data_IF_916340026564
#
_entry.id   IF_916340026564
#
_cell.length_a   1.000
_cell.length_b   1.000
_cell.length_c   1.000
_cell.angle_alpha   90.00
_cell.angle_beta   90.00
_cell.angle_gamma   90.00
#
_symmetry.space_group_name_H-M   'P 1'
#
loop_
_entity.id
_entity.type
_entity.pdbx_description
1 polymer ?
#
# COMPACT_ATOMS: atom_id res chain seq x y z
N UNK A 1 38.15 -7.61 -16.34
CA UNK A 1 37.35 -6.82 -15.20
C UNK A 1 35.67 -7.81 -15.83
N UNK A 2 36.12 -8.99 -15.24
CA UNK A 2 34.64 -10.12 -15.45
C UNK A 2 34.70 -11.20 -14.82
N UNK A 3 35.61 -10.84 -13.18
CA UNK A 3 35.94 -12.08 -12.66
C UNK A 3 35.06 -12.27 -11.16
N UNK A 4 34.79 -10.80 -10.73
CA UNK A 4 33.84 -10.13 -9.37
C UNK A 4 32.31 -10.91 -9.53
N UNK A 5 31.56 -10.58 -11.22
CA UNK A 5 30.31 -10.94 -11.41
C UNK A 5 30.18 -13.24 -10.97
N UNK A 6 31.00 -14.00 -11.27
CA UNK A 6 31.41 -14.67 -11.27
C UNK A 6 30.81 -15.14 -9.54
N UNK A 7 31.82 -14.77 -9.02
CA UNK A 7 32.13 -14.70 -7.59
C UNK A 7 30.83 -14.71 -6.72
N UNK A 8 30.84 -13.48 -7.37
CA UNK A 8 29.01 -12.78 -6.44
C UNK A 8 27.62 -14.27 -6.92
N UNK A 9 27.46 -14.25 -8.29
CA UNK A 9 26.62 -15.35 -8.58
C UNK A 9 26.79 -16.91 -7.78
N UNK A 10 28.23 -17.51 -7.76
CA UNK A 10 28.04 -18.23 -7.12
C UNK A 10 27.93 -18.36 -5.36
N UNK A 11 28.55 -17.23 -4.71
CA UNK A 11 27.78 -17.32 -3.66
C UNK A 11 26.77 -17.17 -3.34
N UNK A 12 25.77 -16.27 -4.43
CA UNK A 12 24.30 -16.09 -4.04
C UNK A 12 23.49 -17.39 -4.91
N UNK A 13 24.48 -18.60 -5.21
CA UNK A 13 23.52 -19.81 -5.71
C UNK A 13 24.33 -20.69 -4.49
N UNK A 14 24.88 -20.68 -3.76
CA UNK A 14 25.60 -21.61 -2.52
C UNK A 14 24.85 -21.01 -1.46
N UNK A 15 24.64 -19.79 -1.53
CA UNK A 15 23.24 -19.30 -0.45
C UNK A 15 21.71 -19.55 -0.36
N UNK A 16 21.74 -20.31 -1.62
CA UNK A 16 20.04 -20.40 -1.92
C UNK A 16 19.59 -19.67 -2.48
N UNK A 17 19.63 -18.41 -2.89
CA UNK A 17 19.25 -17.20 -3.39
C UNK A 17 18.86 -16.94 -4.71
N UNK A 18 19.58 -17.71 -5.38
CA UNK A 18 19.51 -17.89 -6.75
C UNK A 18 19.58 -19.64 -7.20
N UNK A 19 18.84 -20.03 -8.31
CA UNK A 19 18.82 -21.15 -8.96
C UNK A 19 18.85 -20.96 -9.97
N UNK A 20 19.16 -21.76 -10.87
CA UNK A 20 18.73 -22.26 -12.60
C UNK A 20 17.68 -22.83 -12.34
N UNK A 21 16.84 -22.44 -13.64
CA UNK A 21 15.69 -23.42 -13.79
C UNK A 21 16.49 -24.21 -14.85
N UNK A 22 15.14 -25.08 -15.63
CA UNK A 22 15.75 -26.00 -16.50
C UNK A 22 15.85 -25.52 -18.19
N UNK A 23 16.19 -24.68 -17.99
CA UNK A 23 16.57 -23.67 -19.42
C UNK A 23 17.88 -23.02 -18.92
N UNK A 24 18.60 -23.50 -17.72
CA UNK A 24 19.57 -22.77 -17.24
C UNK A 24 19.93 -21.19 -16.76
N UNK A 25 18.82 -20.64 -17.02
CA UNK A 25 18.93 -19.42 -16.13
C UNK A 25 18.78 -19.00 -14.99
N UNK A 26 19.65 -18.19 -14.50
CA UNK A 26 19.29 -17.90 -12.74
C UNK A 26 17.80 -16.77 -12.74
N UNK A 27 17.31 -17.58 -11.57
CA UNK A 27 16.09 -17.45 -10.92
C UNK A 27 16.18 -17.29 -9.79
N UNK A 28 15.34 -15.80 -9.17
CA UNK A 28 15.55 -15.51 -7.45
C UNK A 28 14.55 -16.89 -6.47
N UNK A 29 15.11 -17.25 -5.89
CA UNK A 29 14.59 -18.41 -4.99
C UNK A 29 13.19 -17.59 -3.83
N UNK A 30 12.56 -17.98 -3.80
CA UNK A 30 11.72 -17.80 -2.58
C UNK A 30 12.32 -17.19 -1.57
N UNK A 31 13.43 -18.17 -0.56
CA UNK A 31 14.48 -17.63 0.38
C UNK A 31 14.79 -16.13 -0.22
N UNK A 32 15.53 -15.79 -1.44
CA UNK A 32 15.94 -14.73 -1.37
C UNK A 32 14.65 -13.20 -1.73
N UNK A 33 13.58 -13.66 -1.85
CA UNK A 33 12.21 -12.71 -2.20
C UNK A 33 12.28 -11.97 -0.25
N UNK A 34 12.34 -13.23 0.60
CA UNK A 34 11.84 -13.26 2.04
C UNK A 34 12.95 -12.20 2.41
N UNK A 35 14.29 -12.55 2.09
CA UNK A 35 15.32 -11.60 2.61
C UNK A 35 15.31 -10.67 2.00
N UNK A 36 14.99 -9.98 0.82
CA UNK A 36 14.62 -8.83 0.04
C UNK A 36 13.81 -8.07 0.79
N UNK A 37 12.57 -8.53 1.19
CA UNK A 37 11.13 -8.39 1.52
C UNK A 37 11.56 -7.77 3.12
N UNK A 38 12.29 -8.48 3.98
CA UNK A 38 12.21 -8.38 5.45
C UNK A 38 13.70 -7.02 5.53
N UNK A 39 14.67 -7.11 4.75
CA UNK A 39 15.28 -6.00 4.85
C UNK A 39 15.02 -4.85 4.26
N UNK A 40 13.88 -5.21 3.09
CA UNK A 40 13.44 -3.63 3.26
C UNK A 40 12.33 -2.35 4.18
N UNK A 41 11.92 -3.81 4.97
CA UNK A 41 10.95 -3.66 5.60
C UNK A 41 12.27 -3.35 6.83
N UNK A 42 13.14 -3.86 7.67
CA UNK A 42 13.87 -3.32 8.49
C UNK A 42 14.35 -1.81 8.01
N UNK A 43 15.23 -1.53 6.68
CA UNK A 43 15.38 -0.18 6.13
C UNK A 43 14.18 1.08 6.23
N UNK A 44 13.11 0.50 5.83
CA UNK A 44 12.07 1.22 6.40
C UNK A 44 12.02 2.00 7.57
N UNK A 45 12.14 0.82 8.85
CA UNK A 45 11.66 1.31 10.00
C UNK A 45 13.31 2.02 10.85
N UNK A 46 14.65 1.82 10.07
CA UNK A 46 15.38 2.49 10.86
C UNK A 46 15.94 4.22 9.95
N UNK A 47 14.95 4.10 9.05
CA UNK A 47 15.11 5.51 8.67
C UNK A 47 14.03 6.51 9.15
N UNK A 48 13.08 5.90 9.60
CA UNK A 48 11.97 6.83 10.58
C UNK A 48 12.65 6.92 12.08
N UNK A 49 13.77 6.86 12.74
CA UNK A 49 14.57 6.51 13.87
C UNK A 49 15.41 7.98 13.77
N UNK A 50 15.65 8.30 12.81
CA UNK A 50 16.47 9.16 12.42
C UNK A 50 15.68 10.49 12.29
N UNK A 51 14.65 11.07 12.39
CA UNK A 51 13.99 12.05 11.65
C UNK A 51 12.80 12.40 12.69
N UNK A 52 12.87 11.79 13.85
CA UNK A 52 11.48 12.49 14.29
C UNK A 52 12.07 12.49 16.12
N UNK A 53 12.98 13.89 16.47
CA UNK A 53 12.22 14.06 17.76
C UNK A 53 10.97 14.95 18.45
N UNK A 54 10.21 13.96 19.11
CA UNK A 54 8.59 14.35 18.65
C UNK A 54 7.64 13.25 18.47
N UNK A 55 7.65 13.39 20.45
CA UNK A 55 6.16 11.98 20.96
C UNK A 55 5.54 11.29 19.36
N UNK A 56 5.81 10.26 19.23
CA UNK A 56 4.81 9.31 18.93
C UNK A 56 5.59 7.80 20.22
N UNK A 57 4.79 7.45 20.93
CA UNK A 57 5.28 5.92 21.43
C UNK A 57 5.60 5.09 20.35
N UNK A 58 5.76 4.62 19.70
CA UNK A 58 6.14 3.41 18.44
C UNK A 58 5.83 2.53 19.80
N UNK A 59 4.78 1.58 19.07
CA UNK A 59 4.57 0.32 19.74
C UNK A 59 5.42 -0.72 19.07
N UNK A 60 6.58 -0.92 18.84
CA UNK A 60 7.51 -1.17 18.32
C UNK A 60 8.56 -1.77 19.45
N UNK A 61 7.70 -2.64 20.58
CA UNK A 61 8.88 -3.51 21.28
C UNK A 61 8.88 -4.72 20.69
N UNK A 62 10.21 -5.35 20.58
CA UNK A 62 10.12 -6.49 20.34
C UNK A 62 10.13 -7.55 19.16
N UNK A 63 11.15 -8.87 19.10
CA UNK A 63 10.80 -10.09 18.58
C UNK A 63 10.16 -10.75 19.82
N UNK A 64 9.12 -10.88 20.32
CA UNK A 64 8.02 -11.85 21.12
C UNK A 64 7.03 -10.73 21.72
N UNK A 65 6.20 -11.40 21.44
CA UNK A 65 4.66 -10.91 22.19
C UNK A 65 3.67 -10.88 21.12
N UNK A 66 3.13 -11.79 20.91
CA UNK A 66 1.10 -11.87 20.72
C UNK A 66 0.71 -9.89 21.14
N UNK A 67 0.21 -9.52 20.20
CA UNK A 67 -0.56 -8.23 20.71
C UNK A 67 -1.28 -8.28 22.18
N UNK A 68 -0.50 -7.35 23.16
CA UNK A 68 -1.59 -7.32 24.46
C UNK A 68 -3.31 -6.91 23.51
N UNK A 69 -4.14 -7.98 24.02
CA UNK A 69 -5.43 -7.20 23.94
C UNK A 69 -5.17 -6.22 24.51
N UNK A 70 -5.68 -4.87 24.14
CA UNK A 70 -5.87 -3.70 24.98
C UNK A 70 -7.33 -3.47 26.23
N UNK A 71 -7.02 -3.57 26.94
CA UNK A 71 -8.46 -4.45 27.59
C UNK A 71 -9.37 -2.77 28.58
N UNK A 72 -10.25 -2.51 28.14
CA UNK A 72 -10.94 -1.28 28.76
C UNK A 72 -12.15 -1.61 29.25
N UNK A 73 -12.64 -0.89 30.55
CA UNK A 73 -13.64 -0.91 31.28
C UNK A 73 -15.07 -1.46 30.60
N UNK A 74 -16.19 -1.80 31.30
CA UNK A 74 -16.96 -2.69 30.76
C UNK A 74 -18.26 -1.40 30.32
N UNK A 75 -18.89 -1.14 29.14
CA UNK A 75 -19.72 -0.36 28.70
C UNK A 75 -21.32 -0.73 28.61
N UNK A 76 -22.04 -0.58 29.16
CA UNK A 76 -23.02 -1.07 28.76
C UNK A 76 -23.85 -1.25 27.52
N UNK A 77 -24.41 -2.87 27.52
CA UNK A 77 -24.22 -3.25 25.85
C UNK A 77 -23.03 -4.06 25.36
N UNK A 78 -21.90 -4.42 25.63
CA UNK A 78 -20.75 -5.03 25.16
C UNK A 78 -20.94 -6.27 25.41
N UNK A 79 -20.42 -7.32 24.59
CA UNK A 79 -20.58 -8.59 25.05
C UNK A 79 -19.83 -8.95 25.92
N UNK A 80 -21.16 -10.13 26.62
CA UNK A 80 -19.89 -10.89 27.46
C UNK A 80 -19.19 -11.73 27.40
N UNK A 81 -19.12 -12.19 25.86
CA UNK A 81 -18.19 -13.09 25.42
C UNK A 81 -16.79 -12.60 25.66
N UNK A 82 -16.48 -11.01 25.49
CA UNK A 82 -15.34 -10.74 25.72
C UNK A 82 -14.75 -10.13 26.62
N UNK A 83 -15.46 -10.41 27.90
CA UNK A 83 -15.50 -10.21 29.40
C UNK A 83 -13.92 -10.91 29.39
N UNK A 84 -12.63 -10.24 30.01
CA UNK A 84 -11.73 -10.19 30.43
C UNK A 84 -11.97 -10.78 31.79
N UNK A 85 -12.06 -12.29 32.53
CA UNK A 85 -12.39 -12.68 33.73
C UNK A 85 -10.86 -12.21 34.30
N UNK A 86 -9.73 -12.69 33.84
CA UNK A 86 -8.74 -12.44 34.74
C UNK A 86 -8.75 -10.81 35.06
N UNK A 87 -8.35 -9.66 34.52
CA UNK A 87 -8.55 -8.42 34.84
C UNK A 87 -9.81 -8.05 35.95
N UNK A 88 -10.89 -8.81 35.61
CA UNK A 88 -12.12 -8.43 36.32
C UNK A 88 -11.74 -9.41 37.99
N UNK A 89 -11.75 -10.54 38.24
CA UNK A 89 -11.55 -11.10 39.11
C UNK A 89 -10.38 -10.19 39.95
N UNK A 90 -9.04 -9.87 39.12
CA UNK A 90 -8.13 -8.92 39.82
C UNK A 90 -8.32 -7.68 40.48
N UNK A 91 -9.58 -6.79 39.70
CA UNK A 91 -10.13 -5.62 40.12
C UNK A 91 -11.02 -5.85 41.21
N UNK A 92 -11.47 -7.09 41.30
CA UNK A 92 -12.60 -7.31 42.24
C UNK A 92 -11.70 -7.49 43.62
N UNK A 93 -10.88 -8.83 43.43
CA UNK A 93 -9.56 -8.69 44.70
C UNK A 93 -9.27 -7.69 45.03
N UNK A 94 -8.77 -6.69 44.16
CA UNK A 94 -8.03 -5.47 44.88
C UNK A 94 -9.39 -4.48 45.45
N UNK A 95 -10.33 -4.10 44.72
CA UNK A 95 -11.15 -4.00 45.49
C UNK A 95 -11.78 -3.95 46.81
N UNK A 96 -11.97 -5.60 46.92
CA UNK A 96 -12.31 -5.86 48.02
C UNK A 96 -11.41 -6.03 49.38
N UNK A 97 -10.47 -5.68 49.56
CA UNK A 97 -8.55 -6.11 49.82
C UNK A 97 -8.33 -7.32 50.17
N UNK A 98 -9.06 -8.20 49.49
CA UNK A 98 -8.33 -9.73 49.52
C UNK A 98 -10.05 -10.45 50.40
N UNK A 99 -9.94 -11.71 50.33
CA UNK A 99 -10.90 -12.64 51.32
C UNK A 99 -11.62 -13.49 50.19
N UNK A 100 -12.42 -14.59 50.47
CA UNK A 100 -13.53 -15.26 49.95
C UNK A 100 -14.78 -15.12 50.78
N UNK A 101 -15.91 -15.52 50.01
CA UNK A 101 -15.93 -15.11 48.36
C UNK A 101 -15.49 -13.78 47.96
N UNK A 102 -15.08 -13.82 46.52
CA UNK A 102 -14.86 -12.75 45.95
C UNK A 102 -16.58 -12.38 45.22
N UNK A 103 -16.58 -10.83 45.06
CA UNK A 103 -17.70 -10.62 45.18
C UNK A 103 -17.48 -9.15 43.51
N UNK A 104 -18.02 -10.01 42.50
CA UNK A 104 -18.03 -9.02 41.24
C UNK A 104 -19.22 -7.71 41.33
N UNK A 105 -18.46 -6.80 40.81
CA UNK A 105 -19.10 -5.88 40.71
C UNK A 105 -18.94 -5.06 39.07
N UNK A 106 -20.11 -4.49 38.52
CA UNK A 106 -20.31 -3.48 37.45
C UNK A 106 -18.83 -3.30 36.72
N UNK A 107 -18.65 -2.17 38.29
CA UNK A 107 -17.26 -1.34 37.98
C UNK A 107 -15.89 -2.32 37.96
N UNK A 108 -16.04 -3.62 38.20
CA UNK A 108 -15.02 -4.42 38.25
C UNK A 108 -14.95 -4.94 36.72
N UNK A 109 -15.44 -4.54 36.24
CA UNK A 109 -15.95 -5.57 34.80
C UNK A 109 -14.86 -5.35 33.75
N UNK A 110 -14.21 -5.99 33.16
CA UNK A 110 -13.54 -5.33 31.79
C UNK A 110 -13.62 -6.44 31.05
N UNK A 111 -13.43 -5.73 29.82
CA UNK A 111 -13.82 -6.27 28.33
C UNK A 111 -12.44 -6.13 27.30
N UNK A 112 -12.11 -7.34 27.09
CA UNK A 112 -11.37 -7.28 26.03
C UNK A 112 -11.88 -6.51 24.60
N UNK A 113 -11.13 -5.11 24.28
CA UNK A 113 -11.16 -4.19 23.14
C UNK A 113 -10.81 -5.51 22.47
N UNK A 114 -11.96 -6.23 21.60
CA UNK A 114 -11.53 -6.94 20.33
C UNK A 114 -11.83 -5.47 19.52
N UNK A 115 -10.90 -5.36 18.75
CA UNK A 115 -10.73 -4.89 17.19
C UNK A 115 -10.54 -6.13 16.92
N UNK A 116 -11.89 -6.27 16.09
CA UNK A 116 -12.72 -7.28 14.81
C UNK A 116 -11.39 -6.73 13.66
N UNK A 117 -10.28 -7.69 13.74
CA UNK A 117 -9.38 -7.89 12.53
C UNK A 117 -10.16 -8.00 11.42
N UNK A 118 -11.39 -6.94 11.24
CA UNK A 118 -11.52 -7.29 9.40
C UNK A 118 -10.83 -7.69 8.93
N UNK A 119 -10.60 -8.65 8.14
CA UNK A 119 -9.84 -8.72 7.21
C UNK A 119 -9.70 -7.69 5.79
N UNK A 120 -8.07 -7.38 5.44
CA UNK A 120 -8.52 -6.44 4.77
C UNK A 120 -7.82 -7.03 3.44
N UNK A 121 -8.71 -6.08 2.30
CA UNK A 121 -8.13 -6.62 0.84
C UNK A 121 -7.51 -4.92 0.80
N UNK A 122 -6.33 -5.37 -0.01
CA UNK A 122 -5.80 -3.92 -0.22
C UNK A 122 -4.70 -4.17 -1.42
N UNK A 123 -4.94 -3.07 -2.74
CA UNK A 123 -4.72 -3.05 -3.48
C UNK A 123 -3.24 -1.86 -3.86
N UNK A 124 -1.94 -2.22 -4.02
CA UNK A 124 -1.27 -1.10 -4.36
C UNK A 124 -1.15 -0.88 -5.78
N UNK A 125 -1.31 0.40 -6.20
CA UNK A 125 -1.06 1.08 -7.89
C UNK A 125 0.00 1.83 -7.18
N UNK A 126 0.93 0.99 -8.48
CA UNK A 126 2.26 1.94 -8.63
C UNK A 126 3.07 2.19 -9.99
N UNK A 127 2.72 3.80 -9.52
CA UNK A 127 2.87 4.35 -11.33
C UNK A 127 4.36 3.85 -11.72
N UNK A 128 4.06 3.38 -13.01
CA UNK A 128 5.04 3.09 -13.87
C UNK A 128 5.44 3.93 -15.09
N UNK A 129 4.89 5.17 -14.87
CA UNK A 129 4.90 6.04 -16.15
C UNK A 129 6.39 6.67 -16.30
N UNK A 130 7.24 7.41 -17.52
CA UNK A 130 8.33 7.77 -17.31
C UNK A 130 9.44 8.74 -16.71
N UNK A 131 8.32 9.04 -16.24
CA UNK A 131 8.77 10.30 -15.26
C UNK A 131 9.55 9.65 -13.67
N UNK A 132 8.62 8.61 -13.43
CA UNK A 132 8.95 7.44 -12.15
C UNK A 132 10.93 7.15 -12.17
N UNK A 133 11.29 7.01 -13.68
CA UNK A 133 12.55 6.96 -13.88
C UNK A 133 13.75 7.74 -12.95
N UNK A 134 13.18 9.11 -12.56
CA UNK A 134 14.01 10.08 -12.06
C UNK A 134 14.08 10.48 -10.76
N UNK A 135 14.93 10.71 -10.40
CA UNK A 135 15.71 10.88 -8.80
C UNK A 135 15.50 9.54 -7.55
N UNK A 136 15.43 8.38 -8.87
CA UNK A 136 15.20 7.10 -7.97
C UNK A 136 13.79 7.02 -7.28
N UNK A 137 12.57 7.90 -7.42
CA UNK A 137 11.38 7.46 -7.11
C UNK A 137 11.00 6.59 -7.53
N UNK A 138 10.78 5.23 -8.40
CA UNK A 138 10.32 4.25 -8.43
C UNK A 138 11.38 3.20 -7.53
N UNK A 139 12.17 3.35 -7.64
CA UNK A 139 13.15 2.52 -6.53
C UNK A 139 12.78 2.50 -5.43
N UNK A 140 12.38 4.10 -4.83
CA UNK A 140 11.75 3.99 -3.24
C UNK A 140 10.09 3.54 -3.54
N UNK A 141 9.69 3.63 -4.38
CA UNK A 141 8.45 2.98 -3.76
C UNK A 141 8.25 1.60 -4.36
N UNK A 142 9.03 1.28 -5.05
CA UNK A 142 9.05 -0.40 -5.47
C UNK A 142 9.58 -1.01 -3.96
N UNK A 143 10.40 -0.30 -2.62
CA UNK A 143 11.14 -1.08 -2.02
C UNK A 143 9.70 -1.08 -0.73
N UNK A 144 8.97 0.30 -1.00
CA UNK A 144 8.13 0.13 -0.33
C UNK A 144 7.09 -0.99 -0.15
N UNK A 145 6.67 -1.02 -1.41
CA UNK A 145 5.66 -2.26 -1.95
C UNK A 145 6.54 -3.30 -1.51
N UNK A 146 7.42 -3.59 -1.65
CA UNK A 146 8.07 -4.91 -0.91
C UNK A 146 8.20 -5.09 0.57
N UNK A 147 8.36 -4.19 0.88
CA UNK A 147 8.39 -3.83 2.38
C UNK A 147 7.01 -4.12 3.34
N UNK A 148 5.86 -3.71 2.11
CA UNK A 148 4.38 -3.75 2.81
C UNK A 148 4.52 -5.53 2.23
N UNK A 149 4.71 -6.35 1.53
CA UNK A 149 4.99 -7.52 1.30
C UNK A 149 4.88 -8.25 2.04
N UNK A 150 6.27 -8.08 2.71
CA UNK A 150 6.77 -8.79 3.51
C UNK A 150 6.13 -8.08 5.40
N UNK A 151 5.51 -7.16 5.89
CA UNK A 151 4.61 -6.83 6.20
C UNK A 151 3.61 -7.48 6.80
N UNK A 152 2.63 -7.61 5.71
CA UNK A 152 1.12 -8.26 5.38
C UNK A 152 1.61 -9.99 5.78
N UNK A 153 2.94 -10.26 5.01
CA UNK A 153 2.91 -11.91 5.19
C UNK A 153 3.52 -12.16 6.58
N UNK A 154 3.87 -11.13 7.22
CA UNK A 154 4.62 -11.36 8.71
C UNK A 154 3.62 -11.17 9.74
N UNK A 155 2.64 -10.28 9.52
CA UNK A 155 1.74 -9.51 10.62
C UNK A 155 0.34 -10.17 10.45
N UNK A 156 -0.05 -9.49 9.04
CA UNK A 156 -1.38 -9.82 8.77
C UNK A 156 -1.64 -10.56 7.43
N UNK A 157 -1.21 -12.72 8.02
CA UNK A 157 -1.23 -13.31 7.38
C UNK A 157 -3.26 -13.90 6.61
N UNK A 158 -4.29 -12.96 7.30
CA UNK A 158 -5.46 -12.96 7.17
C UNK A 158 -5.97 -12.02 5.70
N UNK A 159 -5.09 -11.05 5.77
CA UNK A 159 -4.75 -10.40 4.21
C UNK A 159 -4.96 -10.28 3.20
N UNK A 160 -5.49 -9.83 2.25
CA UNK A 160 -4.70 -9.89 0.93
C UNK A 160 -3.76 -8.65 0.23
N UNK A 161 -3.00 -8.51 -0.09
CA UNK A 161 -1.90 -7.63 -0.72
C UNK A 161 -2.11 -8.15 -2.09
N UNK A 162 -2.12 -7.34 -3.14
CA UNK A 162 -2.02 -7.49 -4.56
C UNK A 162 -1.80 -5.98 -5.10
N UNK A 163 -0.46 -6.27 -5.90
CA UNK A 163 -0.18 -4.76 -7.03
C UNK A 163 -0.52 -4.94 -8.21
N UNK A 164 -0.81 -3.59 -8.60
CA UNK A 164 -1.01 -3.20 -10.25
C UNK A 164 0.33 -1.97 -10.57
N UNK A 165 0.54 -1.97 -11.79
CA UNK A 165 1.51 -1.39 -12.18
C UNK A 165 0.51 -0.57 -13.17
N UNK A 166 0.50 0.82 -13.27
CA UNK A 166 -0.34 1.45 -14.35
C UNK A 166 1.09 2.47 -14.85
N UNK A 167 0.71 2.86 -15.96
CA UNK A 167 0.77 3.43 -16.82
C UNK A 167 0.07 3.89 -17.98
N UNK A 168 0.51 3.81 -19.09
CA UNK A 168 -0.85 3.88 -20.36
C UNK A 168 -1.59 2.42 -20.21
N UNK A 169 -1.87 1.87 -20.12
CA UNK A 169 -2.53 0.64 -19.41
C UNK A 169 -2.49 0.85 -18.05
N UNK A 170 -3.03 -0.40 -17.68
CA UNK A 170 -3.05 -1.18 -15.98
C UNK A 170 -2.76 -2.74 -16.34
N UNK A 171 -1.62 -3.47 -15.45
CA UNK A 171 -1.28 -4.65 -15.21
C UNK A 171 -1.00 -5.29 -13.94
N UNK A 172 -1.27 -6.51 -13.31
CA UNK A 172 -1.21 -6.49 -12.12
C UNK A 172 -0.08 -7.24 -12.26
N UNK A 173 1.02 -6.81 -11.03
CA UNK A 173 2.50 -7.27 -10.81
C UNK A 173 2.60 -8.50 -9.53
N UNK A 174 2.65 -9.96 -10.84
CA UNK A 174 3.58 -10.68 -9.53
C UNK A 174 4.66 -10.43 -8.63
N UNK A 175 4.43 -10.89 -7.21
CA UNK A 175 5.83 -10.78 -6.71
C UNK A 175 7.17 -11.13 -7.28
N UNK A 176 7.27 -11.79 -8.53
CA UNK A 176 8.64 -11.49 -9.12
C UNK A 176 8.76 -10.41 -10.46
N UNK A 177 7.28 -10.00 -10.79
CA UNK A 177 7.61 -8.78 -12.01
C UNK A 177 7.46 -7.44 -10.82
N UNK A 178 7.45 -7.59 -9.76
CA UNK A 178 7.62 -6.56 -8.30
C UNK A 178 8.92 -6.17 -8.75
N UNK A 179 10.03 -7.32 -8.32
CA UNK A 179 11.34 -7.18 -8.51
C UNK A 179 12.46 -6.95 -9.42
N UNK A 180 11.64 -6.94 -10.47
CA UNK A 180 12.29 -7.24 -11.86
C UNK A 180 11.41 -5.51 -12.94
N UNK A 181 10.38 -5.43 -12.26
CA UNK A 181 9.46 -3.73 -12.79
C UNK A 181 10.55 -2.58 -12.86
N UNK A 182 10.22 -1.86 -13.87
CA UNK A 182 11.14 -0.76 -14.24
C UNK A 182 10.38 0.60 -14.57
N UNK A 183 10.09 1.64 -14.36
CA UNK A 183 9.32 2.45 -15.30
C UNK A 183 9.27 1.97 -17.15
N UNK A 184 8.25 2.67 -17.72
CA UNK A 184 8.03 2.73 -19.24
C UNK A 184 8.99 3.51 -19.69
N UNK A 185 9.82 3.19 -20.90
CA UNK A 185 10.67 3.83 -21.56
C UNK A 185 9.72 5.22 -21.84
N UNK A 186 10.59 6.02 -22.03
CA UNK A 186 9.88 7.52 -23.14
C UNK A 186 10.21 7.55 -24.38
N UNK A 187 9.32 7.42 -24.90
CA UNK A 187 9.37 6.76 -26.58
C UNK A 187 8.75 7.76 -27.22
N UNK A 188 8.48 9.27 -27.21
CA UNK A 188 7.68 10.29 -27.32
C UNK A 188 8.31 11.71 -26.66
N UNK A 189 8.91 12.56 -27.49
CA UNK A 189 9.94 13.53 -26.53
C UNK A 189 8.69 15.04 -27.35
N UNK A 190 7.47 14.86 -27.73
CA UNK A 190 6.59 16.28 -28.37
C UNK A 190 6.39 16.71 -27.17
N UNK A 191 6.71 17.73 -26.85
CA UNK A 191 6.30 18.28 -25.86
C UNK A 191 4.81 18.69 -25.46
N UNK A 192 3.86 18.53 -26.42
CA UNK A 192 2.35 18.36 -26.62
C UNK A 192 1.81 17.26 -27.28
N UNK A 193 1.22 16.13 -26.80
CA UNK A 193 0.58 15.34 -27.06
C UNK A 193 -0.68 14.95 -26.98
N UNK A 194 -1.01 14.79 -27.84
CA UNK A 194 -2.80 14.16 -28.62
C UNK A 194 -3.27 13.40 -29.05
N UNK A 195 -3.21 11.76 -28.77
CA UNK A 195 -3.45 10.65 -29.28
C UNK A 195 -4.95 10.34 -28.76
N UNK A 196 -5.45 9.50 -29.46
CA UNK A 196 -6.51 9.06 -29.65
C UNK A 196 -6.40 7.24 -29.80
N UNK A 197 -6.25 6.63 -29.60
CA UNK A 197 -6.28 5.11 -29.73
C UNK A 197 -7.28 4.10 -29.33
N UNK A 198 -8.04 3.59 -30.43
CA UNK A 198 -9.15 2.77 -30.51
C UNK A 198 -8.49 1.31 -29.94
N UNK A 199 -8.92 1.35 -28.81
CA UNK A 199 -8.57 -0.73 -28.31
C UNK A 199 -9.31 -1.72 -28.44
N UNK A 200 -9.61 -1.66 -29.76
CA UNK A 200 -10.50 -2.80 -30.54
C UNK A 200 -9.64 -3.35 -31.76
N UNK A 201 -8.91 -2.05 -32.43
CA UNK A 201 -7.99 -1.97 -33.22
C UNK A 201 -6.22 -0.88 -33.10
N UNK A 202 -5.86 -1.55 -31.63
CA UNK A 202 -4.53 -0.36 -31.82
C UNK A 202 -3.55 -0.72 -32.66
N UNK A 203 -2.93 0.81 -32.95
CA UNK A 203 -1.78 0.67 -34.13
C UNK A 203 -0.60 -0.26 -33.39
N UNK A 204 0.39 -0.91 -34.20
CA UNK A 204 1.51 -1.45 -34.08
C UNK A 204 2.51 -1.27 -32.65
N UNK A 205 2.64 -0.14 -32.27
CA UNK A 205 3.02 0.83 -31.14
C UNK A 205 2.26 1.58 -30.48
N UNK A 206 1.98 1.76 -29.48
CA UNK A 206 1.49 2.60 -28.22
C UNK A 206 2.54 2.83 -27.28
N UNK A 207 3.11 4.48 -27.59
CA UNK A 207 3.78 5.00 -26.13
C UNK A 207 3.29 4.47 -24.51
N UNK A 208 4.16 3.61 -24.27
CA UNK A 208 3.42 3.05 -22.66
C UNK A 208 3.88 4.29 -21.56
N UNK A 209 4.74 5.27 -21.75
CA UNK A 209 5.05 6.29 -20.70
C UNK A 209 4.20 7.23 -20.07
N UNK A 210 3.01 7.24 -20.70
CA UNK A 210 1.58 7.65 -19.67
C UNK A 210 1.42 7.33 -18.60
N UNK A 211 0.50 8.63 -18.16
CA UNK A 211 0.26 8.29 -16.07
C UNK A 211 -1.00 7.78 -16.38
N UNK A 212 -1.79 6.35 -16.66
CA UNK A 212 -3.50 6.40 -16.52
C UNK A 212 -3.67 5.62 -15.07
N UNK A 213 -4.11 6.83 -14.40
CA UNK A 213 -4.68 6.51 -12.81
C UNK A 213 -5.91 5.76 -13.16
N UNK A 214 -6.64 6.52 -13.96
CA UNK A 214 -8.04 5.73 -13.93
C UNK A 214 -8.20 4.37 -14.31
N UNK A 215 -7.19 4.10 -15.55
CA UNK A 215 -7.26 2.72 -15.28
C UNK A 215 -6.44 1.50 -14.42
N UNK A 216 -5.70 2.06 -13.49
CA UNK A 216 -4.98 1.42 -12.49
C UNK A 216 -6.16 1.73 -11.38
N UNK A 217 -6.89 2.53 -11.49
CA UNK A 217 -8.16 2.29 -10.12
C UNK A 217 -9.40 1.17 -10.79
N UNK A 218 -9.88 1.81 -12.15
CA UNK A 218 -10.60 0.25 -12.72
C UNK A 218 -10.16 -1.27 -12.64
N UNK A 219 -8.43 -1.28 -12.13
CA UNK A 219 -8.36 -2.59 -12.45
C UNK A 219 -8.43 -2.73 -10.69
N UNK A 220 -8.00 -1.89 -10.08
CA UNK A 220 -8.15 -2.63 -8.77
C UNK A 220 -9.55 -2.68 -8.16
N UNK A 221 -10.41 -1.97 -8.69
CA UNK A 221 -11.64 -2.04 -8.14
C UNK A 221 -12.00 -3.15 -8.61
N UNK A 222 -11.78 -3.80 -9.75
CA UNK A 222 -12.44 -4.90 -10.29
C UNK A 222 -11.70 -6.32 -10.08
N UNK A 223 -10.52 -5.98 -9.20
CA UNK A 223 -9.58 -7.04 -8.31
C UNK A 223 -10.43 -7.38 -6.59
N UNK A 224 -10.58 -5.47 -5.67
CA UNK A 224 -11.15 -5.85 -4.91
C UNK A 224 -12.46 -6.20 -5.14
N UNK A 225 -13.30 -6.27 -6.28
CA UNK A 225 -14.84 -6.94 -6.12
C UNK A 225 -15.02 -8.39 -5.79
N UNK A 226 -13.57 -9.25 -6.05
CA UNK A 226 -13.72 -10.12 -6.02
C UNK A 226 -13.11 -10.78 -4.68
N UNK A 227 -12.37 -10.03 -3.88
CA UNK A 227 -12.27 -10.09 -2.82
C UNK A 227 -13.05 -10.44 -1.82
N UNK A 228 -13.22 -11.64 -0.95
CA UNK A 228 -14.30 -11.52 0.29
C UNK A 228 -14.20 -10.89 1.58
N UNK A 229 -13.18 -9.98 1.83
CA UNK A 229 -12.41 -8.98 2.67
C UNK A 229 -13.83 -7.90 2.99
N UNK A 230 -14.17 -7.48 3.92
CA UNK A 230 -15.34 -6.61 4.04
C UNK A 230 -14.83 -5.10 3.97
N UNK A 231 -13.26 -5.42 4.65
CA UNK A 231 -12.57 -3.89 4.40
C UNK A 231 -11.95 -4.11 2.94
N UNK A 232 -11.95 -3.01 2.24
CA UNK A 232 -11.15 -2.49 0.88
C UNK A 232 -10.60 -1.41 0.85
N UNK A 233 -9.10 -1.69 0.36
CA UNK A 233 -8.53 -0.54 0.03
C UNK A 233 -7.53 -0.47 -0.79
N UNK A 234 -7.81 0.91 -1.66
CA UNK A 234 -6.39 1.03 -2.93
C UNK A 234 -5.78 2.20 -2.28
N UNK A 235 -4.40 1.80 -2.42
CA UNK A 235 -3.09 2.26 -2.27
C UNK A 235 -2.37 3.40 -3.32
N UNK A 236 -2.17 4.21 -3.80
CA UNK A 236 -1.99 4.69 -5.07
C UNK A 236 -0.44 5.52 -4.83
N UNK A 237 0.57 5.34 -5.54
CA UNK A 237 2.01 5.73 -5.37
C UNK A 237 2.25 6.50 -6.83
N UNK A 238 2.29 7.62 -6.96
CA UNK A 238 2.47 8.34 -8.48
C UNK A 238 3.39 9.73 -8.15
N UNK A 239 3.97 9.83 -9.26
CA UNK A 239 4.72 11.17 -9.71
C UNK A 239 4.30 12.41 -10.20
N UNK A 240 3.62 11.96 -10.88
CA UNK A 240 2.71 12.39 -12.03
C UNK A 240 0.86 13.16 -12.22
N UNK A 241 0.73 14.05 -12.39
CA UNK A 241 -0.53 14.31 -12.97
C UNK A 241 -1.45 13.25 -13.95
N UNK A 242 -2.56 12.69 -13.91
CA UNK A 242 -3.06 12.12 -14.84
C UNK A 242 -3.10 12.73 -16.61
N UNK A 243 -2.17 11.85 -17.42
CA UNK A 243 -2.00 11.97 -18.77
C UNK A 243 -2.34 11.33 -19.38
N UNK A 244 -2.81 10.18 -18.91
CA UNK A 244 -3.95 9.41 -19.93
C UNK A 244 -5.39 8.79 -19.31
N UNK A 245 -6.18 8.44 -19.92
CA UNK A 245 -7.40 7.72 -19.68
C UNK A 245 -8.17 7.44 -20.77
N UNK A 246 -8.92 5.96 -20.41
CA UNK A 246 -10.15 5.43 -21.44
C UNK A 246 -11.29 6.40 -21.40
N UNK A 247 -11.70 6.44 -22.48
CA UNK A 247 -12.95 6.60 -22.96
C UNK A 247 -13.47 5.75 -23.70
N UNK A 248 -14.88 4.92 -23.22
CA UNK A 248 -15.60 4.20 -24.07
C UNK A 248 -14.67 2.80 -24.54
N UNK A 249 -14.34 2.84 -25.49
CA UNK A 249 -13.40 1.97 -26.19
C UNK A 249 -11.98 2.43 -26.63
N UNK A 250 -12.04 4.04 -26.46
CA UNK A 250 -10.62 4.83 -26.93
C UNK A 250 -9.87 5.58 -25.73
N UNK A 251 -8.68 4.70 -25.64
CA UNK A 251 -7.34 5.46 -25.34
C UNK A 251 -7.04 7.08 -25.33
N UNK A 252 -7.22 7.69 -24.69
CA UNK A 252 -6.79 9.09 -24.61
C UNK A 252 -5.01 9.10 -24.08
N UNK A 253 -4.55 9.73 -24.95
CA UNK A 253 -2.76 10.33 -24.41
C UNK A 253 -2.96 11.63 -24.73
N UNK A 254 -2.96 12.46 -23.47
CA UNK A 254 -2.76 13.78 -23.72
C UNK A 254 -1.70 14.32 -22.62
N UNK A 255 -0.64 14.62 -22.99
CA UNK A 255 0.07 16.16 -22.71
C UNK A 255 0.65 17.07 -23.16
N UNK A 256 0.50 18.11 -22.00
CA UNK A 256 1.05 18.52 -20.65
C UNK A 256 -0.71 17.45 -19.87
N UNK A 257 -0.80 17.11 -18.77
CA UNK A 257 -2.06 17.44 -17.88
C UNK A 257 -3.31 17.97 -18.44
N UNK A 258 -4.20 17.15 -18.63
CA UNK A 258 -5.80 18.16 -18.40
C UNK A 258 -6.56 17.93 -18.27
N UNK A 259 -7.71 18.53 -17.77
CA UNK A 259 -9.11 19.00 -16.87
C UNK A 259 -9.74 17.64 -17.43
N UNK A 260 -9.79 17.13 -18.87
CA UNK A 260 -10.68 16.07 -19.52
C UNK A 260 -10.29 14.39 -18.31
N UNK A 261 -8.93 14.59 -19.22
CA UNK A 261 -8.05 13.23 -17.93
C UNK A 261 -8.53 13.60 -16.70
N UNK A 262 -8.46 14.70 -15.85
CA UNK A 262 -8.31 14.62 -14.73
C UNK A 262 -9.60 14.83 -14.07
N UNK A 263 -10.77 15.08 -15.09
CA UNK A 263 -12.33 14.60 -14.56
C UNK A 263 -12.22 12.88 -14.65
N UNK A 264 -12.31 12.60 -15.88
CA UNK A 264 -11.96 10.86 -15.91
C UNK A 264 -11.55 10.15 -14.78
N UNK A 265 -10.54 10.55 -14.68
CA UNK A 265 -9.73 10.24 -13.18
C UNK A 265 -10.35 10.54 -12.10
N UNK A 266 -11.13 11.27 -11.17
CA UNK A 266 -11.92 11.91 -10.13
C UNK A 266 -13.18 10.83 -10.62
N UNK A 267 -13.71 10.85 -11.71
CA UNK A 267 -14.62 10.03 -11.66
C UNK A 267 -14.85 8.52 -11.34
N UNK A 268 -13.26 8.10 -11.97
CA UNK A 268 -13.23 6.40 -11.05
C UNK A 268 -13.30 6.42 -9.85
N UNK A 269 -12.39 7.36 -9.04
CA UNK A 269 -12.45 7.88 -7.61
C UNK A 269 -14.18 7.49 -6.69
N UNK A 270 -14.66 8.68 -7.08
CA UNK A 270 -16.07 8.60 -7.26
C UNK A 270 -16.80 7.15 -7.00
N UNK A 271 -16.55 6.27 -7.95
CA UNK A 271 -16.48 4.68 -8.54
C UNK A 271 -16.21 4.15 -7.03
N UNK A 272 -14.56 4.20 -6.96
CA UNK A 272 -13.97 3.48 -5.77
C UNK A 272 -14.91 3.14 -4.68
N UNK A 273 -14.94 4.75 -4.15
CA UNK A 273 -15.59 5.47 -3.16
C UNK A 273 -16.81 4.66 -2.48
N UNK A 274 -17.45 5.13 -3.45
CA UNK A 274 -18.98 4.58 -3.91
C UNK A 274 -19.85 3.27 -3.35
N UNK A 275 -17.91 2.05 -3.79
CA UNK A 275 -18.30 1.14 -3.58
C UNK A 275 -17.42 0.69 -1.89
N UNK A 276 -17.40 1.57 -1.51
CA UNK A 276 -16.55 1.48 0.38
C UNK A 276 -15.30 1.16 0.46
N UNK A 277 -14.92 1.66 -0.79
CA UNK A 277 -12.98 1.45 -1.30
C UNK A 277 -12.50 2.30 -0.42
N UNK A 278 -11.70 2.48 0.72
CA UNK A 278 -10.78 3.36 0.79
C UNK A 278 -9.60 3.64 0.22
N UNK A 279 -9.56 5.10 -0.34
CA UNK A 279 -8.55 5.56 -0.61
C UNK A 279 -6.96 6.28 -0.27
N UNK A 280 -6.04 5.78 -0.64
CA UNK A 280 -4.66 6.74 -0.20
C UNK A 280 -3.66 7.12 -1.19
N UNK A 281 -3.78 8.25 -1.53
CA UNK A 281 -2.61 8.73 -2.32
C UNK A 281 -1.80 9.37 -2.57
N UNK A 282 -0.67 9.06 -2.82
CA UNK A 282 0.56 9.37 -2.29
C UNK A 282 1.92 10.06 -3.52
N UNK A 283 2.00 11.39 -3.34
CA UNK A 283 2.29 12.25 -4.53
C UNK A 283 4.08 12.55 -4.41
N UNK A 284 4.63 11.89 -5.00
CA UNK A 284 6.32 12.09 -4.87
C UNK A 284 6.71 13.41 -5.39
N UNK A 285 6.99 14.21 -4.39
CA UNK A 285 7.03 15.84 -5.22
C UNK A 285 8.63 15.93 -5.28
N UNK A 286 9.33 16.00 -5.71
CA UNK A 286 11.08 16.61 -5.73
C UNK A 286 10.97 18.06 -5.20
N UNK A 287 10.26 18.95 -6.31
CA UNK A 287 10.12 20.35 -6.42
C UNK A 287 8.72 20.73 -5.73
N UNK A 288 9.34 21.90 -4.93
CA UNK A 288 7.68 22.32 -4.27
C UNK A 288 6.77 23.07 -5.54
N UNK A 289 7.28 23.06 -7.25
CA UNK A 289 6.18 24.07 -7.87
C UNK A 289 5.63 22.76 -8.16
N UNK A 290 5.65 21.37 -7.99
CA UNK A 290 4.39 20.86 -8.43
C UNK A 290 2.76 20.94 -8.37
N UNK A 291 2.43 22.11 -8.13
CA UNK A 291 1.24 22.49 -7.22
C UNK A 291 0.35 21.83 -8.08
N UNK A 292 0.00 21.71 -8.87
CA UNK A 292 -0.66 20.87 -10.29
C UNK A 292 -1.18 19.63 -9.88
N UNK A 293 -0.02 18.84 -9.36
CA UNK A 293 -0.11 17.18 -9.03
C UNK A 293 -0.61 17.17 -7.29
N UNK A 294 0.26 18.45 -6.42
CA UNK A 294 -0.75 18.48 -5.18
C UNK A 294 -2.16 18.53 -5.18
N UNK A 295 -2.77 19.71 -6.01
CA UNK A 295 -4.07 19.56 -6.28
C UNK A 295 -4.88 18.60 -6.45
N UNK A 296 -4.53 17.70 -7.43
CA UNK A 296 -4.51 16.72 -7.95
C UNK A 296 -5.44 16.01 -6.94
N UNK A 297 -4.00 15.40 -6.32
CA UNK A 297 -4.35 14.29 -5.30
C UNK A 297 -4.90 15.01 -4.01
N UNK A 298 -4.81 16.39 -3.56
CA UNK A 298 -6.25 16.64 -2.38
C UNK A 298 -7.73 16.31 -3.23
N UNK A 299 -7.75 16.71 -4.58
CA UNK A 299 -9.20 16.23 -5.62
C UNK A 299 -9.31 14.91 -5.03
N UNK A 300 -8.44 14.05 -5.58
CA UNK A 300 -9.42 12.73 -5.37
C UNK A 300 -9.32 12.46 -3.59
N UNK A 301 -8.70 12.56 -2.82
CA UNK A 301 -8.81 12.76 -1.41
C UNK A 301 -10.21 13.58 -1.50
N UNK A 302 -10.47 14.29 -1.32
CA UNK A 302 -11.71 15.47 -1.24
C UNK A 302 -13.38 14.40 -1.86
N UNK A 303 -12.69 14.01 -3.00
CA UNK A 303 -13.73 12.68 -3.25
C UNK A 303 -14.01 11.56 -3.14
N UNK A 304 -13.23 10.98 -2.66
CA UNK A 304 -13.00 9.75 -1.99
C UNK A 304 -13.48 9.55 -0.47
N UNK A 305 -13.14 11.02 0.19
CA UNK A 305 -12.76 10.69 1.24
C UNK A 305 -11.87 10.40 2.07
N UNK A 306 -10.65 10.18 1.40
CA UNK A 306 -9.46 9.09 1.75
C UNK A 306 -7.99 10.22 1.93
N UNK A 307 -7.56 9.73 2.01
CA UNK A 307 -5.65 10.21 2.26
C UNK A 307 -4.88 10.88 1.29
N UNK A 308 -4.56 12.12 1.19
CA UNK A 308 -4.31 12.37 0.44
C UNK A 308 -2.42 12.58 1.29
N UNK A 309 -1.47 12.38 0.87
CA UNK A 309 -0.08 13.17 1.03
C UNK A 309 1.01 13.45 0.16
N UNK A 310 1.72 14.44 0.36
CA UNK A 310 2.83 14.71 -0.31
C UNK A 310 4.16 14.59 -0.02
N UNK A 311 5.14 13.57 -0.13
CA UNK A 311 6.51 13.31 0.29
C UNK A 311 6.99 13.38 -1.03
N UNK A 312 8.59 13.59 -0.38
CA UNK A 312 9.59 13.00 -1.16
C UNK A 312 10.19 11.00 -0.89
N UNK A 313 10.64 11.03 -1.72
CA UNK A 313 10.87 10.05 -1.84
C UNK A 313 11.41 8.78 -0.85
N UNK A 314 12.29 9.69 0.37
CA UNK A 314 12.22 9.47 1.36
C UNK A 314 11.49 8.81 2.81
N UNK A 315 10.26 9.61 2.80
CA UNK A 315 9.53 9.36 3.91
C UNK A 315 8.40 9.07 3.35
N UNK A 316 7.94 8.57 1.97
CA UNK A 316 7.04 7.63 1.23
C UNK A 316 6.67 6.03 2.19
N UNK A 317 7.90 5.70 2.77
CA UNK A 317 7.83 4.55 3.08
C UNK A 317 7.39 4.44 4.54
N UNK A 318 7.29 5.65 5.50
CA UNK A 318 6.27 6.06 6.79
C UNK A 318 4.78 6.51 6.75
N UNK A 319 4.75 7.11 5.63
CA UNK A 319 3.19 7.55 5.04
C UNK A 319 2.81 6.57 4.51
N UNK A 320 3.14 5.82 3.87
CA UNK A 320 2.07 4.26 3.16
C UNK A 320 1.83 3.46 4.56
N UNK A 321 3.07 3.00 5.39
CA UNK A 321 2.51 2.01 5.90
C UNK A 321 1.76 2.48 7.61
N UNK A 322 1.68 3.61 8.00
CA UNK A 322 0.77 4.28 8.49
C UNK A 322 -0.59 4.50 7.54
N UNK A 323 -0.88 4.56 6.56
CA UNK A 323 -1.79 4.81 6.18
C UNK A 323 -2.65 3.24 5.70
N UNK A 324 -1.24 2.34 5.54
CA UNK A 324 -2.21 0.92 5.05
C UNK A 324 -2.81 0.74 6.48
N UNK A 325 -2.22 0.42 7.32
CA UNK A 325 -2.99 0.17 9.27
C UNK A 325 -3.72 1.50 9.23
N UNK A 326 -3.75 2.21 9.00
CA UNK A 326 -4.95 3.35 9.50
C UNK A 326 -6.19 3.08 8.59
N UNK A 327 -6.40 2.43 7.18
CA UNK A 327 -7.46 2.44 6.28
C UNK A 327 -7.73 0.86 6.49
N UNK A 328 -7.55 0.08 7.41
CA UNK A 328 -7.84 -0.86 7.73
C UNK A 328 -9.01 -0.76 8.97
N UNK A 329 -9.21 0.61 9.57
CA UNK A 329 -9.89 1.00 10.81
C UNK A 329 -11.56 0.68 10.27
N UNK A 330 -12.11 0.17 10.46
CA UNK A 330 -13.69 0.73 10.51
C UNK A 330 -13.99 1.80 11.27
N UNK A 331 -14.07 2.75 10.63
CA UNK A 331 -14.78 4.04 11.37
C UNK A 331 -16.21 3.79 11.55
N UNK A 332 -16.38 3.87 12.73
CA UNK A 332 -17.72 3.64 13.55
C UNK A 332 -18.41 4.52 12.69
N UNK A 333 -19.27 4.58 11.68
CA UNK A 333 -20.78 5.37 11.77
C UNK A 333 -21.29 5.36 12.99
N UNK A 334 -21.33 6.39 13.90
CA UNK A 334 -22.21 6.58 15.12
C UNK A 334 -23.28 6.53 14.76
#
# INVERSE_FOLDING_TARGET
>A
QSDDGSEVLELLVQHGYIERDAEGRYRVTPKAVRRIENRALEELFHVGRKGRLGKHETPFRGPGETLHEEARPYEYGDPMADLNLHETLKNAFHRQGGGAPIQITEDDLVVYDTEFQTTCATVVLLDMSGSMSRFGKFGQAKRVAMALQGLVRGRYQSDSLQFVGFYTYASPLTERDLLTAAPKEVSLFDPRVRLRINLDHPPRFVPQHFTNIQAGLQFARRMLRRQPAENKQIITITDGEPTAHIEGRDLLLIYPPSDRTARATLAEVARCAREGIHLSSFALVEDYFYLGLVNFVEQMARVSRGVAAYCNAHDLGHLVIDSFIGGRRKRRTF
#
